data_IF_188234137733
#
_entry.id   IF_188234137733
#
_cell.length_a   1.000
_cell.length_b   1.000
_cell.length_c   1.000
_cell.angle_alpha   90.00
_cell.angle_beta   90.00
_cell.angle_gamma   90.00
#
_symmetry.space_group_name_H-M   'P 1'
#
loop_
_entity.id
_entity.type
_entity.pdbx_description
1 polymer ?
#
# COMPACT_ATOMS: atom_id res chain seq x y z
N UNK A 1 17.67 -11.46 23.70
CA UNK A 1 16.89 -10.50 23.24
C UNK A 1 16.14 -11.09 21.79
N UNK A 2 14.86 -11.77 22.89
CA UNK A 2 13.80 -12.60 21.61
C UNK A 2 12.90 -10.89 21.05
N UNK A 3 13.32 -10.77 19.59
CA UNK A 3 12.75 -9.40 19.31
C UNK A 3 11.28 -10.55 18.81
N UNK A 4 10.29 -10.20 19.50
CA UNK A 4 8.92 -10.82 19.06
C UNK A 4 8.58 -10.39 17.80
N UNK A 5 7.87 -11.38 16.81
CA UNK A 5 7.68 -11.08 15.22
C UNK A 5 7.29 -10.08 15.53
N UNK A 6 6.20 -9.83 16.10
CA UNK A 6 5.26 -8.50 15.27
C UNK A 6 5.65 -7.49 15.43
N UNK A 7 6.85 -7.30 16.56
CA UNK A 7 7.52 -6.05 16.72
C UNK A 7 8.60 -5.53 15.65
N UNK A 8 9.10 -6.62 14.72
CA UNK A 8 9.77 -7.12 13.74
C UNK A 8 9.28 -6.30 12.61
N UNK A 9 8.06 -6.97 12.26
CA UNK A 9 6.74 -6.31 11.28
C UNK A 9 6.76 -4.81 11.50
N UNK A 10 6.63 -4.43 12.71
CA UNK A 10 6.18 -3.09 12.77
C UNK A 10 7.16 -2.36 12.86
N UNK A 11 8.36 -2.46 12.71
CA UNK A 11 9.83 -1.95 12.68
C UNK A 11 9.60 -1.49 10.87
N UNK A 12 9.23 -2.56 10.68
CA UNK A 12 9.59 -2.64 8.98
C UNK A 12 8.83 -1.68 8.35
N UNK A 13 6.97 -1.86 8.90
CA UNK A 13 6.24 -1.24 8.66
C UNK A 13 6.31 -0.07 8.59
N UNK A 14 7.02 0.82 9.97
CA UNK A 14 7.03 2.40 10.14
C UNK A 14 8.14 2.29 8.83
N UNK A 15 9.51 1.98 8.96
CA UNK A 15 10.31 2.51 7.84
C UNK A 15 9.67 2.39 6.41
N UNK A 16 9.05 1.39 6.18
CA UNK A 16 8.62 1.53 4.96
C UNK A 16 7.03 2.85 4.45
N UNK A 17 6.90 3.42 5.74
CA UNK A 17 5.73 4.40 6.35
C UNK A 17 6.36 5.87 5.66
N UNK A 18 7.81 5.57 6.34
CA UNK A 18 8.58 6.96 6.00
C UNK A 18 9.10 7.00 4.16
N UNK A 19 9.76 6.34 4.08
CA UNK A 19 10.01 6.04 2.65
C UNK A 19 8.49 6.27 1.57
N UNK A 20 7.49 6.38 1.82
CA UNK A 20 6.41 6.19 1.11
C UNK A 20 5.43 7.64 1.40
N UNK A 21 6.44 8.14 2.61
CA UNK A 21 5.97 9.62 2.75
C UNK A 21 6.49 10.94 2.05
N UNK A 22 8.11 10.55 2.56
CA UNK A 22 8.76 10.71 1.42
C UNK A 22 8.43 10.59 -0.31
N UNK A 23 8.33 9.66 -0.83
CA UNK A 23 7.96 9.17 -2.11
C UNK A 23 6.17 9.94 -2.45
N UNK A 24 5.53 10.02 -1.73
CA UNK A 24 4.63 11.11 -2.01
C UNK A 24 4.82 12.86 -1.86
N UNK A 25 5.75 12.96 -0.85
CA UNK A 25 6.10 14.54 -0.73
C UNK A 25 6.74 14.85 -1.85
N UNK A 26 7.58 14.28 -2.74
CA UNK A 26 8.50 13.97 -4.23
C UNK A 26 7.32 14.41 -5.28
N UNK A 27 6.48 13.39 -4.91
CA UNK A 27 5.60 13.08 -6.50
C UNK A 27 4.66 14.33 -6.56
N UNK A 28 4.04 14.73 -5.13
CA UNK A 28 2.99 15.83 -4.90
C UNK A 28 3.45 17.40 -5.58
N UNK A 29 4.98 17.16 -5.52
CA UNK A 29 6.01 18.73 -6.01
C UNK A 29 6.31 18.81 -7.23
N UNK A 30 5.82 17.18 -7.88
CA UNK A 30 6.61 17.69 -9.74
C UNK A 30 7.39 18.13 -9.55
N UNK A 31 8.74 17.49 -8.76
CA UNK A 31 9.77 17.85 -8.66
C UNK A 31 11.17 17.10 -9.70
N UNK A 32 10.82 15.63 -9.50
CA UNK A 32 11.65 14.59 -10.01
C UNK A 32 11.13 13.27 -9.58
N UNK A 33 10.33 13.01 -10.97
CA UNK A 33 9.62 11.31 -10.48
C UNK A 33 10.77 10.12 -11.15
N UNK A 34 11.66 10.74 -10.86
CA UNK A 34 13.01 9.12 -11.12
C UNK A 34 13.13 9.53 -9.45
N UNK A 35 12.92 10.41 -8.76
CA UNK A 35 13.34 10.45 -7.13
C UNK A 35 12.23 9.79 -6.64
N UNK A 36 11.31 10.14 -6.71
CA UNK A 36 9.76 9.64 -6.03
C UNK A 36 9.75 7.52 -6.43
N UNK A 37 9.86 7.46 -8.01
CA UNK A 37 9.80 6.05 -8.33
C UNK A 37 10.86 5.56 -7.27
N UNK A 38 12.22 5.98 -6.92
CA UNK A 38 13.55 5.58 -5.88
C UNK A 38 12.76 4.85 -4.44
N UNK A 39 12.12 6.10 -4.46
CA UNK A 39 12.36 6.11 -2.61
C UNK A 39 10.38 5.22 -2.40
N UNK A 40 9.50 5.27 -3.62
CA UNK A 40 8.64 4.08 -3.24
C UNK A 40 9.20 2.82 -3.67
N UNK A 41 10.19 2.20 -4.81
CA UNK A 41 11.01 0.93 -4.45
C UNK A 41 11.43 0.88 -3.37
N UNK A 42 11.90 1.56 -2.53
CA UNK A 42 12.50 1.76 -1.14
C UNK A 42 11.53 1.50 -0.10
N UNK A 43 10.36 2.00 -0.12
CA UNK A 43 9.46 1.60 0.70
C UNK A 43 8.36 0.20 0.19
N UNK A 44 8.38 0.01 -1.14
CA UNK A 44 7.77 -1.37 -1.69
C UNK A 44 9.06 -2.69 -0.61
N UNK A 45 10.60 -2.76 -0.99
CA UNK A 45 11.42 -3.46 -0.67
C UNK A 45 11.04 -3.31 1.44
N UNK A 46 10.90 -2.80 2.00
CA UNK A 46 10.67 -2.71 3.19
C UNK A 46 9.05 -3.46 3.67
N UNK A 47 8.21 -3.11 2.64
CA UNK A 47 6.73 -3.78 2.64
C UNK A 47 6.91 -5.43 2.61
N UNK A 48 7.64 -5.55 1.23
CA UNK A 48 8.07 -7.08 1.30
C UNK A 48 8.68 -7.89 2.64
N UNK A 49 9.86 -6.87 3.14
CA UNK A 49 10.20 -7.48 4.30
C UNK A 49 9.45 -7.80 5.42
N UNK A 50 8.67 -6.60 5.47
CA UNK A 50 7.32 -6.99 6.84
C UNK A 50 6.55 -8.43 6.58
N UNK A 51 5.67 -8.10 5.44
CA UNK A 51 5.31 -9.20 4.77
C UNK A 51 5.73 -10.54 5.00
N UNK A 52 7.10 -10.77 4.69
CA UNK A 52 7.57 -11.99 4.86
C UNK A 52 7.77 -12.49 6.62
N UNK A 53 7.74 -11.59 7.51
CA UNK A 53 8.02 -11.76 8.90
C UNK A 53 7.17 -13.16 9.48
N UNK A 54 7.50 -14.10 9.85
CA UNK A 54 6.60 -15.31 10.17
C UNK A 54 6.19 -14.97 11.23
N UNK A 55 4.93 -14.62 11.68
CA UNK A 55 3.90 -14.29 12.36
C UNK A 55 3.19 -15.48 12.85
N UNK A 56 2.91 -15.41 14.27
CA UNK A 56 1.50 -16.08 14.73
C UNK A 56 0.61 -16.18 14.08
N UNK A 57 -0.34 -17.74 13.46
CA UNK A 57 -1.15 -17.50 12.96
C UNK A 57 -2.61 -16.76 13.42
N UNK A 58 -2.36 -17.08 15.08
CA UNK A 58 -2.97 -16.90 16.02
C UNK A 58 -3.08 -15.19 16.49
N UNK A 59 -2.15 -14.91 15.85
CA UNK A 59 -1.96 -13.28 16.25
C UNK A 59 -2.93 -12.31 15.42
N UNK A 60 -4.04 -12.13 16.09
CA UNK A 60 -4.85 -11.08 14.83
C UNK A 60 -4.44 -9.72 14.42
N UNK A 61 -3.42 -9.03 15.48
CA UNK A 61 -2.97 -7.86 15.17
C UNK A 61 -2.05 -8.32 14.43
N UNK A 62 -1.43 -8.74 14.58
CA UNK A 62 0.00 -9.20 13.09
C UNK A 62 -0.78 -9.43 11.92
N UNK A 63 -1.78 -10.24 11.80
CA UNK A 63 -2.38 -10.53 10.12
C UNK A 63 -3.39 -9.34 10.21
N UNK A 64 -3.67 -8.72 10.89
CA UNK A 64 -4.27 -7.22 10.47
C UNK A 64 -3.20 -6.37 9.55
N UNK A 65 -2.22 -6.75 10.42
CA UNK A 65 -1.09 -5.31 10.01
C UNK A 65 -0.23 -5.61 8.52
N UNK A 66 -0.01 -7.25 8.58
CA UNK A 66 0.26 -7.86 7.04
C UNK A 66 -0.97 -7.20 6.09
N UNK A 67 -2.12 -7.66 6.23
CA UNK A 67 -3.14 -7.81 5.65
C UNK A 67 -3.17 -6.07 4.64
N UNK A 68 -2.84 -4.66 5.79
CA UNK A 68 -2.62 -3.65 5.24
C UNK A 68 -1.73 -3.01 4.89
N UNK A 69 -0.23 -4.19 5.09
CA UNK A 69 1.29 -3.60 3.99
C UNK A 69 0.47 -4.51 2.91
N UNK A 70 -0.27 -5.11 2.76
CA UNK A 70 -0.52 -5.75 0.81
C UNK A 70 -1.22 -4.98 0.58
N UNK A 71 -1.91 -4.02 1.09
CA UNK A 71 -2.57 -3.26 0.23
C UNK A 71 -1.93 -2.35 -0.40
N UNK A 72 -0.83 -1.75 0.82
CA UNK A 72 -0.46 -0.74 0.02
C UNK A 72 1.06 -1.13 -0.51
N UNK A 73 1.60 -2.25 -0.12
CA UNK A 73 2.29 -2.70 -1.76
C UNK A 73 1.56 -2.78 -2.98
N UNK A 74 0.57 -3.33 -2.77
CA UNK A 74 -0.32 -2.93 -4.39
C UNK A 74 -0.59 -1.53 -5.11
N UNK A 75 -0.63 -1.16 -4.00
CA UNK A 75 -1.03 0.55 -4.32
C UNK A 75 0.34 1.16 -4.52
N UNK A 76 1.23 0.91 -4.19
CA UNK A 76 2.88 1.65 -4.39
C UNK A 76 3.46 1.14 -5.65
N UNK A 77 3.08 -0.18 -5.91
CA UNK A 77 3.58 -0.84 -7.53
C UNK A 77 2.90 -0.21 -8.35
N UNK A 78 1.23 0.16 -8.65
CA UNK A 78 0.46 0.88 -9.24
C UNK A 78 1.01 2.05 -9.35
N UNK A 79 1.23 3.02 -8.57
CA UNK A 79 1.80 4.21 -8.63
C UNK A 79 3.29 4.45 -9.26
N UNK A 80 3.87 3.59 -9.25
CA UNK A 80 5.54 3.14 -9.80
C UNK A 80 5.13 2.92 -11.14
N UNK A 81 4.44 2.17 -11.52
CA UNK A 81 3.73 2.09 -12.62
C UNK A 81 3.15 3.15 -13.71
N UNK A 82 2.47 3.74 -12.95
CA UNK A 82 1.86 5.40 -13.17
C UNK A 82 2.95 6.05 -13.69
N UNK A 83 3.99 6.67 -12.79
CA UNK A 83 4.88 7.31 -13.21
C UNK A 83 5.76 7.04 -13.95
N UNK A 84 5.76 5.63 -14.15
CA UNK A 84 6.85 5.23 -15.47
C UNK A 84 6.33 5.34 -16.47
N UNK A 85 4.89 5.19 -16.31
CA UNK A 85 4.22 5.43 -17.75
C UNK A 85 4.41 6.93 -18.24
N UNK A 86 3.85 7.76 -17.34
CA UNK A 86 4.07 9.29 -17.46
C UNK A 86 5.59 10.12 -17.80
N UNK A 87 6.56 8.98 -17.52
CA UNK A 87 7.90 9.40 -17.73
C UNK A 87 7.82 8.79 -19.47
N UNK A 88 7.53 7.98 -19.93
CA UNK A 88 7.60 7.29 -21.15
C UNK A 88 6.32 7.67 -21.88
N UNK A 89 5.44 8.08 -21.54
CA UNK A 89 4.78 8.85 -23.04
C UNK A 89 4.87 10.58 -22.89
N UNK A 90 6.45 10.74 -22.07
CA UNK A 90 6.86 12.19 -23.80
C UNK A 90 7.64 12.00 -24.56
N UNK A 91 7.74 10.29 -25.07
CA UNK A 91 8.35 10.04 -26.22
C UNK A 91 7.51 9.36 -27.31
N UNK A 92 6.44 8.29 -27.34
CA UNK A 92 5.59 8.22 -27.92
C UNK A 92 4.04 8.20 -27.43
N UNK A 93 3.33 8.70 -28.09
CA UNK A 93 1.64 8.87 -28.22
C UNK A 93 0.94 6.92 -28.19
N UNK A 94 -0.22 6.98 -27.53
CA UNK A 94 -0.94 6.10 -27.72
C UNK A 94 -1.36 5.86 -26.27
N UNK A 95 -2.42 6.47 -24.90
CA UNK A 95 -3.68 6.60 -25.49
C UNK A 95 -4.51 5.75 -24.39
N UNK A 96 -5.59 5.60 -23.88
CA UNK A 96 -6.18 5.91 -23.07
C UNK A 96 -7.47 5.35 -22.02
N UNK A 97 -7.04 4.31 -20.71
CA UNK A 97 -8.34 3.95 -20.01
C UNK A 97 -7.88 3.27 -18.69
N UNK A 98 -8.26 3.92 -17.71
CA UNK A 98 -9.58 4.13 -17.37
C UNK A 98 -9.35 4.59 -15.30
N UNK A 99 -10.11 6.05 -15.09
CA UNK A 99 -10.36 6.28 -13.76
C UNK A 99 -11.70 5.67 -13.66
N UNK A 100 -11.69 5.43 -12.55
CA UNK A 100 -12.91 4.94 -11.47
C UNK A 100 -12.62 3.61 -10.92
N UNK A 101 -12.61 3.06 -9.76
CA UNK A 101 -13.32 2.56 -8.82
C UNK A 101 -12.79 2.04 -7.81
N UNK A 102 -12.91 2.98 -6.50
CA UNK A 102 -13.79 2.97 -5.51
C UNK A 102 -14.10 1.35 -4.90
N UNK A 103 -13.09 0.92 -3.84
CA UNK A 103 -13.88 0.08 -3.00
C UNK A 103 -12.72 0.05 -1.54
N UNK A 104 -13.36 0.85 -0.51
CA UNK A 104 -13.50 0.64 0.69
C UNK A 104 -14.47 0.40 0.84
N UNK A 105 -14.67 -0.68 2.13
CA UNK A 105 -16.10 -0.94 2.83
C UNK A 105 -15.69 -0.45 4.20
N UNK A 106 -16.69 0.80 5.01
CA UNK A 106 -16.65 1.03 6.19
C UNK A 106 -17.09 -0.30 6.62
N UNK A 107 -16.31 -0.25 7.96
CA UNK A 107 -16.86 -1.12 9.14
C UNK A 107 -18.25 -1.19 9.39
N UNK A 108 -19.03 -2.15 9.80
CA UNK A 108 -20.44 -2.79 10.98
C UNK A 108 -20.96 -1.11 11.34
N UNK A 109 -21.92 -1.93 10.90
CA UNK A 109 -22.90 -1.45 11.81
C UNK A 109 -24.32 -0.98 11.29
N UNK A 110 -25.53 -1.66 10.74
CA UNK A 110 -26.79 -2.02 10.96
C UNK A 110 -27.69 -2.90 11.15
N UNK A 111 -27.81 -3.17 12.20
CA UNK A 111 -29.13 -4.51 12.62
C UNK A 111 -30.54 -3.85 12.32
N UNK A 112 -30.70 -4.76 10.89
CA UNK A 112 -32.18 -4.73 10.27
C UNK A 112 -32.50 -6.00 10.46
N UNK A 113 -34.13 -5.70 10.90
CA UNK A 113 -34.74 -6.65 11.78
C UNK A 113 -35.57 -6.91 10.42
N UNK A 114 -35.87 -8.40 9.57
CA UNK A 114 -36.72 -8.83 8.71
C UNK A 114 -38.45 -8.44 9.82
N UNK A 115 -38.98 -7.81 8.09
CA UNK A 115 -40.20 -8.37 8.56
C UNK A 115 -41.00 -9.49 7.43
N UNK A 116 -41.32 -10.95 7.91
CA UNK A 116 -41.66 -11.77 7.32
C UNK A 116 -42.83 -11.45 6.67
N UNK A 117 -43.53 -11.41 5.24
CA UNK A 117 -44.42 -11.21 4.55
C UNK A 117 -45.05 -12.51 3.82
N UNK A 118 -46.58 -13.35 4.64
CA UNK A 118 -46.72 -14.07 3.97
C UNK A 118 -47.94 -14.49 5.39
#
# INVERSE_FOLDING_TARGET
>A
MENEPYKIQHDYQQQAAEYLRQALECDEQSKNHELAISLYNKGIEELEQAINVNIDPNDNRAIELRTKMRRNLAMAHERVEILRKSMVSCKDVLCPMLVFLFICPPDSRASIILPAKR
#
